data_IF_710976176872
#
_entry.id   IF_710976176872
#
_cell.length_a   1.000
_cell.length_b   1.000
_cell.length_c   1.000
_cell.angle_alpha   90.00
_cell.angle_beta   90.00
_cell.angle_gamma   90.00
#
_symmetry.space_group_name_H-M   'P 1'
#
loop_
_entity.id
_entity.type
_entity.pdbx_description
1 polymer ?
#
# COMPACT_ATOMS: atom_id res chain seq x y z
N UNK A 1 62.49 4.38 -39.87
CA UNK A 1 62.25 4.68 -38.92
C UNK A 1 60.80 4.55 -38.46
N UNK A 2 60.28 6.12 -39.35
CA UNK A 2 59.13 5.92 -39.71
C UNK A 2 58.09 4.88 -40.39
N UNK A 3 58.54 4.10 -41.14
CA UNK A 3 57.39 2.72 -42.06
C UNK A 3 56.93 2.00 -40.98
N UNK A 4 58.06 1.56 -40.09
CA UNK A 4 57.72 0.88 -39.27
C UNK A 4 56.94 1.04 -37.80
N UNK A 5 56.99 2.51 -37.53
CA UNK A 5 55.86 3.17 -36.99
C UNK A 5 54.26 2.99 -37.78
N UNK A 6 54.05 3.83 -38.65
CA UNK A 6 52.76 3.74 -39.60
C UNK A 6 52.24 1.68 -39.81
N UNK A 7 53.57 1.28 -39.92
CA UNK A 7 52.79 -0.31 -39.74
C UNK A 7 52.13 -0.69 -38.17
N UNK A 8 52.52 -0.62 -37.40
CA UNK A 8 52.37 -0.44 -35.83
C UNK A 8 51.15 -0.12 -35.89
N UNK A 9 50.94 1.34 -36.09
CA UNK A 9 49.63 2.16 -36.02
C UNK A 9 48.63 1.04 -36.65
N UNK A 10 48.73 1.07 -37.96
CA UNK A 10 47.83 0.54 -38.66
C UNK A 10 47.62 -1.02 -38.02
N UNK A 11 47.66 -1.42 -37.62
CA UNK A 11 47.71 -3.25 -36.90
C UNK A 11 46.90 -2.63 -35.52
N UNK A 12 47.08 -1.48 -34.87
CA UNK A 12 46.12 -1.63 -33.45
C UNK A 12 45.17 -1.10 -33.92
N UNK A 13 44.67 -0.22 -34.90
CA UNK A 13 44.02 0.23 -35.57
C UNK A 13 42.29 -0.52 -36.15
N UNK A 14 43.29 -2.02 -36.65
CA UNK A 14 42.74 -2.72 -37.75
C UNK A 14 42.25 -3.88 -36.18
N UNK A 15 43.23 -3.74 -35.05
CA UNK A 15 42.52 -4.63 -34.20
C UNK A 15 41.20 -4.13 -33.03
N UNK A 16 41.40 -3.15 -33.51
CA UNK A 16 40.04 -2.09 -32.78
C UNK A 16 38.97 -2.50 -33.35
N UNK A 17 39.04 -2.04 -34.63
CA UNK A 17 37.74 -2.11 -36.13
C UNK A 17 37.35 -3.84 -35.95
N UNK A 18 37.76 -4.98 -35.03
CA UNK A 18 37.23 -6.08 -35.17
C UNK A 18 37.07 -6.52 -33.93
N UNK A 19 37.12 -5.32 -32.61
CA UNK A 19 35.57 -5.97 -31.47
C UNK A 19 34.72 -5.99 -31.62
N UNK A 20 33.67 -6.83 -31.88
CA UNK A 20 32.45 -6.67 -32.03
C UNK A 20 31.56 -5.95 -30.91
N UNK A 21 31.03 -4.82 -31.42
CA UNK A 21 30.32 -4.02 -30.54
C UNK A 21 29.24 -4.46 -30.06
N UNK A 22 29.09 -5.49 -29.01
CA UNK A 22 28.00 -6.41 -28.55
C UNK A 22 27.05 -5.00 -28.01
N UNK A 23 25.77 -4.63 -28.89
CA UNK A 23 24.91 -3.66 -27.89
C UNK A 23 24.85 -4.06 -26.71
N UNK A 24 25.41 -3.85 -25.89
CA UNK A 24 24.77 -3.69 -24.55
C UNK A 24 23.22 -4.01 -24.49
N UNK A 25 22.36 -5.35 -24.56
CA UNK A 25 20.84 -5.10 -24.21
C UNK A 25 21.06 -4.61 -22.71
N UNK A 26 20.24 -3.17 -23.02
CA UNK A 26 19.78 -2.88 -21.67
C UNK A 26 18.63 -3.72 -21.12
N UNK A 27 18.74 -4.28 -20.28
CA UNK A 27 17.19 -5.28 -19.28
C UNK A 27 16.79 -4.50 -19.20
N UNK A 28 16.36 -3.51 -19.17
CA UNK A 28 15.44 -2.53 -18.69
C UNK A 28 14.42 -2.55 -18.47
N UNK A 29 13.45 -3.12 -19.35
CA UNK A 29 12.38 -3.43 -19.65
C UNK A 29 12.47 -5.22 -19.90
N UNK A 30 12.20 -6.30 -19.45
CA UNK A 30 12.18 -7.64 -19.87
C UNK A 30 10.43 -7.08 -20.16
N UNK A 31 10.16 -7.99 -21.64
CA UNK A 31 9.12 -7.73 -21.92
C UNK A 31 8.09 -9.11 -21.71
N UNK A 32 8.42 -9.29 -20.59
CA UNK A 32 7.42 -10.22 -19.51
C UNK A 32 7.22 -9.71 -18.08
N UNK A 33 6.80 -8.31 -18.63
CA UNK A 33 6.31 -7.19 -17.46
C UNK A 33 4.78 -8.40 -17.47
N UNK A 34 3.89 -8.68 -16.27
CA UNK A 34 2.58 -8.77 -16.42
C UNK A 34 1.68 -8.70 -17.71
N UNK A 35 1.66 -9.85 -18.24
CA UNK A 35 0.36 -9.18 -19.55
C UNK A 35 -0.99 -8.97 -18.53
N UNK A 36 -1.34 -7.33 -18.36
CA UNK A 36 -2.51 -7.87 -17.92
C UNK A 36 -3.03 -7.41 -16.56
N UNK A 37 -2.99 -8.44 -15.69
CA UNK A 37 -2.91 -8.52 -14.34
C UNK A 37 -1.75 -8.49 -13.29
N UNK A 38 -1.84 -7.56 -12.49
CA UNK A 38 -0.72 -7.49 -11.94
C UNK A 38 -0.91 -8.25 -10.40
N UNK A 39 -2.07 -8.31 -10.44
CA UNK A 39 -2.61 -9.05 -9.13
C UNK A 39 -2.42 -10.87 -9.08
N UNK A 40 -2.14 -11.22 -10.14
CA UNK A 40 -1.56 -12.51 -10.57
C UNK A 40 -0.22 -12.68 -10.77
N UNK A 41 0.62 -11.65 -10.57
CA UNK A 41 1.95 -12.03 -10.43
C UNK A 41 2.71 -11.50 -9.40
N UNK A 42 2.20 -10.89 -8.48
CA UNK A 42 2.57 -10.39 -7.24
C UNK A 42 1.54 -11.08 -6.39
N UNK A 43 2.14 -11.39 -5.26
CA UNK A 43 0.99 -11.50 -4.18
C UNK A 43 1.81 -11.12 -2.72
N UNK A 44 1.14 -10.77 -1.60
CA UNK A 44 1.21 -10.77 -0.05
C UNK A 44 0.84 -11.31 0.60
N UNK A 45 1.59 -11.84 1.47
CA UNK A 45 0.59 -12.56 2.66
C UNK A 45 0.69 -11.78 3.94
N UNK A 46 -0.42 -11.96 4.89
CA UNK A 46 -0.51 -11.73 6.28
C UNK A 46 1.19 -11.66 7.03
N UNK A 47 1.74 -12.64 6.79
CA UNK A 47 3.12 -12.82 7.59
C UNK A 47 3.78 -11.69 7.02
N UNK A 48 4.08 -11.09 5.64
CA UNK A 48 4.92 -9.97 5.49
C UNK A 48 3.96 -8.79 5.58
N UNK A 49 2.58 -8.65 5.55
CA UNK A 49 2.12 -7.62 6.41
C UNK A 49 2.54 -7.29 7.63
N UNK A 50 2.44 -8.60 8.47
CA UNK A 50 2.71 -8.26 10.24
C UNK A 50 4.63 -7.75 10.10
N UNK A 51 5.30 -8.25 9.38
CA UNK A 51 6.67 -7.83 9.20
C UNK A 51 6.93 -6.50 9.25
N UNK A 52 5.78 -5.76 8.00
CA UNK A 52 6.03 -4.54 7.58
C UNK A 52 5.68 -3.75 8.99
N UNK A 53 4.29 -3.83 9.34
CA UNK A 53 3.77 -3.08 11.02
C UNK A 53 4.99 -3.22 11.37
N UNK A 54 5.50 -4.01 12.12
CA UNK A 54 6.68 -4.33 13.21
C UNK A 54 7.63 -3.28 12.87
N UNK A 55 8.16 -3.29 11.75
CA UNK A 55 9.20 -2.42 10.97
C UNK A 55 8.81 -0.87 11.37
N UNK A 56 7.61 -0.61 11.10
CA UNK A 56 6.42 0.64 11.33
C UNK A 56 6.42 0.98 12.68
N UNK A 57 7.04 0.12 13.79
CA UNK A 57 6.72 0.37 14.90
C UNK A 57 5.06 0.32 15.37
N UNK A 58 4.58 -0.71 14.88
CA UNK A 58 3.39 -1.01 14.98
C UNK A 58 2.55 -2.74 14.91
N UNK A 59 3.63 -3.43 16.02
CA UNK A 59 3.56 -4.70 15.77
C UNK A 59 1.81 -5.39 16.78
N UNK A 60 1.26 -4.48 17.57
CA UNK A 60 0.21 -4.62 17.64
C UNK A 60 -1.36 -4.11 17.03
N UNK A 61 -0.71 -3.91 15.59
CA UNK A 61 -1.85 -3.54 14.68
C UNK A 61 -2.49 -4.82 14.26
N UNK A 62 -3.84 -4.87 13.99
CA UNK A 62 -4.69 -6.28 14.08
C UNK A 62 -4.65 -5.64 12.31
N UNK A 63 -4.49 -7.34 11.31
CA UNK A 63 -4.54 -6.88 10.22
C UNK A 63 -6.36 -7.22 9.54
N UNK A 64 -7.28 -6.45 8.98
CA UNK A 64 -8.39 -6.40 9.05
C UNK A 64 -8.43 -7.28 7.52
N UNK A 65 -7.90 -6.52 6.07
CA UNK A 65 -7.87 -7.09 5.21
C UNK A 65 -6.58 -6.41 4.17
N UNK A 66 -6.74 -7.52 3.51
CA UNK A 66 -5.56 -6.98 2.61
C UNK A 66 -6.00 -7.19 0.68
N UNK A 67 -6.02 -6.52 -0.13
CA UNK A 67 -6.86 -6.24 -1.54
C UNK A 67 -5.79 -5.55 -1.90
N UNK A 68 -6.10 -5.62 -3.50
CA UNK A 68 -5.40 -4.87 -4.38
C UNK A 68 -5.86 -3.08 -4.27
N UNK A 69 -5.16 -2.07 -4.56
CA UNK A 69 -5.34 -0.75 -4.55
C UNK A 69 -6.19 -0.48 -5.78
N UNK A 70 -6.54 0.32 -5.61
CA UNK A 70 -7.18 1.09 -6.96
C UNK A 70 -6.24 2.08 -7.87
N UNK A 71 -5.20 2.10 -7.21
CA UNK A 71 -3.93 2.50 -7.98
C UNK A 71 -3.31 1.08 -7.78
N UNK A 72 -2.09 0.92 -9.31
CA UNK A 72 -2.13 0.02 -9.52
C UNK A 72 -0.52 -0.23 -9.34
N UNK A 73 0.36 -1.25 -8.79
CA UNK A 73 1.25 -1.34 -7.93
C UNK A 73 1.52 -0.97 -6.87
N UNK A 74 0.26 -1.04 -5.84
CA UNK A 74 0.06 -1.28 -4.56
C UNK A 74 -0.74 -1.74 -4.04
N UNK A 75 -0.84 -2.82 -3.37
CA UNK A 75 -1.80 -3.43 -2.32
C UNK A 75 -2.11 -2.54 -1.00
N UNK A 76 -3.96 -2.50 -0.58
CA UNK A 76 -4.18 -1.76 0.01
C UNK A 76 -4.00 -2.66 1.24
N UNK A 77 -3.73 -2.41 2.41
CA UNK A 77 -3.94 -2.62 3.50
C UNK A 77 -5.03 -2.51 4.67
N UNK A 78 -5.85 -2.78 5.14
CA UNK A 78 -6.56 -2.43 6.38
C UNK A 78 -6.43 -2.61 7.98
N UNK A 79 -6.16 -1.98 8.68
CA UNK A 79 -5.69 -2.36 9.79
C UNK A 79 -6.43 -1.85 10.92
N UNK A 80 -6.10 -2.13 12.33
CA UNK A 80 -6.92 -1.68 13.26
C UNK A 80 -6.07 -1.59 14.41
N UNK A 81 -5.58 -0.05 14.21
CA UNK A 81 -4.44 -0.01 15.94
C UNK A 81 -5.06 0.70 16.98
N UNK A 82 -4.92 0.26 18.28
CA UNK A 82 -5.58 0.76 19.29
C UNK A 82 -7.27 1.00 19.46
N UNK A 83 -7.94 0.35 18.43
CA UNK A 83 -8.91 0.93 18.17
C UNK A 83 -9.86 1.26 16.87
N UNK A 84 -8.71 2.21 16.31
CA UNK A 84 -8.41 3.26 15.11
C UNK A 84 -8.73 2.53 13.63
N UNK A 85 -9.30 2.57 13.05
CA UNK A 85 -9.15 1.85 11.42
C UNK A 85 -8.17 2.76 10.89
N UNK A 86 -7.27 2.59 10.02
CA UNK A 86 -6.42 3.12 9.64
C UNK A 86 -6.11 2.40 7.81
N UNK A 87 -5.90 2.64 7.11
CA UNK A 87 -5.21 2.13 6.01
C UNK A 87 -3.83 2.65 5.53
N UNK A 88 -3.23 1.53 4.79
CA UNK A 88 -1.88 1.39 4.64
C UNK A 88 -1.53 0.93 3.15
N UNK A 89 -0.69 1.66 1.94
CA UNK A 89 -0.46 1.44 0.88
C UNK A 89 0.83 0.46 0.74
N UNK A 90 1.29 -0.35 0.33
CA UNK A 90 2.16 -1.39 0.24
C UNK A 90 2.70 -1.65 -1.07
N UNK A 91 3.78 -1.20 -2.05
CA UNK A 91 3.99 -1.60 -3.12
C UNK A 91 4.39 -2.89 -3.67
N UNK A 92 4.48 -3.50 -4.59
CA UNK A 92 4.08 -4.82 -4.79
C UNK A 92 5.55 -5.28 -5.44
N UNK A 93 6.67 -4.18 -4.58
CA UNK A 93 8.17 -4.57 -4.07
C UNK A 93 7.97 -5.28 -2.87
N UNK A 94 7.31 -4.62 -2.57
CA UNK A 94 7.42 -4.78 -0.79
C UNK A 94 8.55 -3.74 0.23
N UNK A 95 8.99 -2.95 -0.83
CA UNK A 95 9.89 -2.10 -0.29
C UNK A 95 9.48 -0.76 -0.05
N UNK A 96 8.31 -0.51 -0.06
CA UNK A 96 7.81 0.89 0.56
C UNK A 96 6.40 1.08 0.87
N UNK A 97 6.18 2.05 1.97
CA UNK A 97 4.80 1.91 2.45
C UNK A 97 4.39 3.30 2.27
N UNK A 98 3.19 3.37 1.98
CA UNK A 98 2.43 4.95 1.50
C UNK A 98 1.62 4.79 2.76
N UNK A 99 1.64 5.95 3.86
CA UNK A 99 0.58 6.20 4.47
C UNK A 99 0.03 7.43 4.33
N UNK A 100 -1.19 7.80 4.21
CA UNK A 100 -1.60 8.98 3.46
C UNK A 100 -2.85 8.73 2.20
N UNK A 101 -3.54 9.70 2.04
CA UNK A 101 -4.51 10.20 1.01
C UNK A 101 -4.50 9.44 -0.36
N UNK A 102 -5.32 9.00 -0.82
CA UNK A 102 -5.38 8.52 -2.33
C UNK A 102 -6.57 9.38 -3.23
N UNK A 103 -6.61 10.24 -3.77
CA UNK A 103 -7.41 11.23 -4.37
C UNK A 103 -7.75 10.69 -5.87
N UNK A 104 -8.92 10.63 -6.12
CA UNK A 104 -9.32 10.68 -7.32
C UNK A 104 -8.75 12.07 -8.14
N UNK A 105 -8.33 12.62 -9.19
CA UNK A 105 -8.35 13.75 -9.59
C UNK A 105 -9.79 13.93 -10.28
N UNK A 106 -10.14 13.48 -11.12
CA UNK A 106 -11.39 13.56 -11.94
C UNK A 106 -12.30 14.02 -10.93
N UNK A 107 -12.96 13.27 -9.59
CA UNK A 107 -13.97 13.69 -9.08
C UNK A 107 -13.45 14.49 -7.69
N UNK A 108 -12.14 14.48 -7.34
CA UNK A 108 -11.81 15.12 -6.16
C UNK A 108 -12.31 13.97 -4.66
N UNK A 109 -12.75 13.06 -5.36
CA UNK A 109 -12.93 11.65 -4.59
C UNK A 109 -11.80 11.19 -3.36
N UNK A 110 -12.09 11.05 -2.07
CA UNK A 110 -10.92 10.57 -1.62
C UNK A 110 -11.28 9.08 -0.77
N UNK A 111 -10.38 8.45 -1.90
CA UNK A 111 -10.88 6.91 -1.59
C UNK A 111 -10.58 6.36 -0.78
N UNK A 112 -9.49 6.78 0.12
CA UNK A 112 -8.60 6.66 1.76
C UNK A 112 -9.92 6.60 2.68
N UNK A 113 -10.38 8.00 2.67
CA UNK A 113 -11.06 8.29 3.85
C UNK A 113 -12.74 7.24 3.68
N UNK A 114 -13.36 7.59 2.43
CA UNK A 114 -14.46 6.54 2.08
C UNK A 114 -14.11 5.17 2.63
N UNK A 115 -12.57 4.42 2.32
CA UNK A 115 -12.09 2.84 3.04
C UNK A 115 -12.54 3.46 4.28
N UNK A 116 -11.82 4.05 5.36
CA UNK A 116 -11.68 3.97 6.22
C UNK A 116 -13.60 4.31 6.76
N UNK A 117 -14.08 5.28 6.23
CA UNK A 117 -15.43 5.43 6.72
C UNK A 117 -16.59 3.61 6.91
N UNK A 118 -16.20 3.08 5.88
CA UNK A 118 -16.31 1.83 5.31
C UNK A 118 -16.40 0.82 6.22
N UNK A 119 -14.96 0.77 7.05
CA UNK A 119 -14.30 -0.08 7.64
C UNK A 119 -14.84 0.74 8.94
N UNK A 120 -15.27 1.47 9.57
CA UNK A 120 -16.25 2.29 10.71
C UNK A 120 -17.99 1.95 10.60
N UNK A 121 -17.95 1.55 10.31
CA UNK A 121 -19.63 1.57 10.02
C UNK A 121 -19.90 0.08 9.87
N UNK A 122 -18.88 -0.50 9.37
CA UNK A 122 -19.11 -2.35 9.66
C UNK A 122 -19.07 -2.65 10.78
N UNK A 123 -18.82 -1.54 11.83
CA UNK A 123 -18.56 -2.22 13.20
C UNK A 123 -19.85 -1.53 13.92
N UNK A 124 -20.93 -1.64 13.06
CA UNK A 124 -21.73 -0.95 14.30
C UNK A 124 -21.89 -2.04 15.36
N UNK A 125 -21.88 -1.12 16.77
CA UNK A 125 -22.22 -1.51 17.65
C UNK A 125 -24.00 -2.11 17.98
N UNK A 126 -24.18 -3.28 18.11
CA UNK A 126 -25.76 -3.72 18.77
C UNK A 126 -25.96 -2.45 20.12
N UNK A 127 -26.67 -2.02 19.37
CA UNK A 127 -27.46 -0.88 21.23
C UNK A 127 -27.78 -1.54 22.15
N UNK A 128 -28.75 -3.21 21.77
CA UNK A 128 -29.56 -3.94 22.82
C UNK A 128 -28.21 -4.27 23.93
N UNK A 129 -27.03 -4.57 24.02
CA UNK A 129 -25.67 -4.90 24.36
C UNK A 129 -25.70 -3.59 25.52
N UNK A 130 -26.15 -2.63 25.09
CA UNK A 130 -25.37 -1.39 25.83
C UNK A 130 -26.22 -1.49 27.26
N UNK A 131 -25.04 -1.57 28.58
CA UNK A 131 -25.71 -1.69 29.53
C UNK A 131 -26.97 -0.76 30.29
N UNK A 132 -27.74 0.35 30.11
CA UNK A 132 -28.62 0.83 30.34
C UNK A 132 -29.19 1.19 31.26
N UNK A 133 -29.43 -0.10 32.46
CA UNK A 133 -30.16 0.07 33.36
C UNK A 133 -29.43 0.67 34.53
N UNK A 134 -28.51 1.83 34.29
CA UNK A 134 -27.93 2.23 35.45
C UNK A 134 -27.65 3.80 34.44
N UNK A 135 -28.10 3.79 33.43
CA UNK A 135 -27.76 5.09 32.72
C UNK A 135 -28.72 6.29 33.55
N UNK A 136 -27.74 7.43 33.64
CA UNK A 136 -28.87 8.46 33.76
C UNK A 136 -29.95 8.90 32.46
N UNK A 137 -31.01 8.74 32.24
CA UNK A 137 -32.01 9.44 31.52
C UNK A 137 -32.26 10.91 31.05
N UNK A 138 -31.72 11.46 30.07
CA UNK A 138 -31.98 12.62 29.96
C UNK A 138 -33.21 12.74 28.58
N UNK A 139 -34.60 13.60 28.94
CA UNK A 139 -35.51 13.40 28.18
C UNK A 139 -36.36 12.27 28.06
N UNK A 140 -37.78 12.23 27.52
CA UNK A 140 -38.59 11.65 27.55
C UNK A 140 -38.08 9.91 26.80
N UNK A 141 -38.43 9.03 27.86
CA UNK A 141 -37.82 7.62 27.76
C UNK A 141 -39.06 6.66 26.53
N UNK A 142 -40.40 7.37 25.83
CA UNK A 142 -40.71 6.96 25.16
C UNK A 142 -40.31 7.67 23.38
N UNK A 143 -39.50 8.42 23.49
CA UNK A 143 -39.20 9.07 22.10
C UNK A 143 -38.40 7.44 21.40
N UNK A 144 -39.04 7.63 19.90
CA UNK A 144 -38.72 6.97 18.88
C UNK A 144 -36.86 6.70 18.53
N UNK A 145 -36.27 8.24 19.24
CA UNK A 145 -34.61 8.39 18.57
C UNK A 145 -34.13 8.27 20.10
N UNK A 146 -33.13 7.40 20.62
CA UNK A 146 -32.11 7.12 21.79
C UNK A 146 -30.81 7.46 21.14
N UNK A 147 -29.93 8.30 21.99
CA UNK A 147 -28.18 8.61 21.94
C UNK A 147 -27.78 7.86 23.41
N UNK A 148 -26.98 6.96 23.21
CA UNK A 148 -26.44 7.17 24.47
C UNK A 148 -25.03 7.51 24.21
N UNK A 149 -24.62 8.55 25.51
CA UNK A 149 -23.15 8.74 25.45
C UNK A 149 -22.66 8.65 26.85
N UNK A 150 -21.48 8.05 26.54
CA UNK A 150 -20.21 7.64 27.19
C UNK A 150 -19.32 8.81 27.79
N UNK A 151 -19.82 8.79 28.64
CA UNK A 151 -18.68 9.96 29.05
C UNK A 151 -17.66 9.62 30.37
N UNK A 152 -16.19 10.31 30.46
CA UNK A 152 -15.78 9.67 32.21
C UNK A 152 -16.01 11.13 32.75
N UNK A 153 -16.37 10.81 34.28
CA UNK A 153 -16.05 11.71 34.95
C UNK A 153 -15.35 12.07 35.54
N UNK A 154 -14.04 12.23 35.02
CA UNK A 154 -12.92 12.91 35.74
C UNK A 154 -12.82 14.32 35.70
#
# INVERSE_FOLDING_TARGET
MIRLFIILFSAVFVAFALFPFSPVRSLAFDKTGCEMDCQKCHTITNQEVKEILKSLKAPDAEILKVQASPLRGLWEVSVMNKGRPGLLYVDFSKNYVVSGSIVEVKTGKNMTMERVTQLQESRRVDFSKIPLGQALVMGDVASPLKVAVFTDPD
#
